data_IF_485305524814
#
_entry.id   IF_485305524814
#
_cell.length_a   1.000
_cell.length_b   1.000
_cell.length_c   1.000
_cell.angle_alpha   90.00
_cell.angle_beta   90.00
_cell.angle_gamma   90.00
#
_symmetry.space_group_name_H-M   'P 1'
#
loop_
_entity.id
_entity.type
_entity.pdbx_description
1 polymer ?
#
# COMPACT_ATOMS: atom_id res chain seq x y z
N UNK A 1 5.44 23.58 -18.99
CA UNK A 1 6.63 24.75 -18.44
C UNK A 1 7.32 24.09 -17.72
N UNK A 2 8.74 24.50 -17.37
CA UNK A 2 9.41 23.85 -16.46
C UNK A 2 8.60 23.44 -15.16
N UNK A 3 8.43 22.00 -14.89
CA UNK A 3 7.91 21.19 -13.52
C UNK A 3 8.90 22.23 -12.54
N UNK A 4 8.57 23.12 -11.50
CA UNK A 4 9.41 22.96 -10.16
C UNK A 4 8.86 21.89 -8.98
N UNK A 5 9.83 21.45 -7.71
CA UNK A 5 9.91 20.38 -6.96
C UNK A 5 10.22 20.86 -6.15
N UNK A 6 9.57 20.57 -4.99
CA UNK A 6 9.80 21.05 -3.58
C UNK A 6 9.47 19.96 -2.95
N UNK A 7 11.21 19.30 -2.11
CA UNK A 7 11.07 17.89 -1.27
C UNK A 7 9.57 18.29 -0.20
N UNK A 8 8.75 17.19 -0.17
CA UNK A 8 7.89 17.35 1.24
C UNK A 8 8.52 17.31 2.53
N UNK A 9 7.74 17.90 3.51
CA UNK A 9 8.24 18.32 4.58
C UNK A 9 8.25 17.03 5.50
N UNK A 10 9.44 16.38 6.28
CA UNK A 10 10.04 15.03 6.56
C UNK A 10 9.17 15.53 8.19
N UNK A 11 9.21 14.18 9.23
CA UNK A 11 8.88 14.54 10.24
C UNK A 11 9.90 15.08 10.96
N UNK A 12 10.46 15.38 12.55
CA UNK A 12 11.07 15.74 13.27
C UNK A 12 11.86 13.92 13.26
N UNK A 13 11.67 12.92 13.28
CA UNK A 13 12.18 11.75 13.95
C UNK A 13 12.92 11.53 12.21
N UNK A 14 12.69 12.13 11.06
CA UNK A 14 13.41 11.69 9.97
C UNK A 14 14.92 12.25 9.33
N UNK A 15 14.92 10.95 9.20
CA UNK A 15 16.93 11.38 8.83
C UNK A 15 16.61 11.77 7.18
N UNK A 16 17.02 13.00 6.88
CA UNK A 16 16.51 13.70 5.31
C UNK A 16 17.49 12.93 4.27
N UNK A 17 18.86 12.26 4.95
CA UNK A 17 19.62 11.99 4.20
C UNK A 17 19.18 10.60 3.47
N UNK A 18 17.96 9.98 4.03
CA UNK A 18 17.31 9.21 3.45
C UNK A 18 16.21 9.01 2.92
N UNK A 19 15.63 10.34 2.32
CA UNK A 19 14.46 10.99 2.05
C UNK A 19 15.07 11.80 0.85
N UNK A 20 15.59 12.34 0.31
CA UNK A 20 15.97 13.00 -0.80
C UNK A 20 15.66 13.23 -2.06
N UNK A 21 15.72 11.64 -2.10
CA UNK A 21 14.62 11.28 -3.58
C UNK A 21 13.02 10.61 -3.33
N UNK A 22 12.75 11.23 -1.59
CA UNK A 22 11.29 10.48 -1.70
C UNK A 22 10.50 11.83 -1.06
N UNK A 23 9.31 11.96 -1.98
CA UNK A 23 8.08 12.73 -1.72
C UNK A 23 8.77 13.91 -2.28
N UNK A 24 8.08 14.22 -3.19
CA UNK A 24 8.08 15.96 -3.53
C UNK A 24 7.08 16.67 -4.04
N UNK A 25 6.32 17.97 -3.82
CA UNK A 25 5.68 18.79 -4.06
C UNK A 25 5.79 19.17 -6.10
N UNK A 26 4.82 19.28 -6.03
CA UNK A 26 4.79 19.31 -7.92
C UNK A 26 3.94 20.70 -8.05
N UNK A 27 5.08 22.03 -8.73
CA UNK A 27 4.39 23.30 -9.03
C UNK A 27 4.42 23.29 -10.79
N UNK A 28 3.56 23.91 -11.14
CA UNK A 28 3.94 24.67 -12.79
C UNK A 28 2.91 24.31 -13.69
N UNK A 29 2.62 22.83 -13.22
CA UNK A 29 1.77 22.19 -14.06
C UNK A 29 0.62 21.80 -13.23
N UNK A 30 -0.59 22.00 -13.92
CA UNK A 30 -1.65 21.30 -13.71
C UNK A 30 -1.95 19.87 -14.05
N UNK A 31 -2.59 18.99 -12.87
CA UNK A 31 -2.57 17.51 -13.02
C UNK A 31 -3.53 17.07 -14.10
N UNK A 32 -5.06 17.52 -14.03
CA UNK A 32 -6.23 17.51 -14.97
C UNK A 32 -6.12 17.89 -16.32
N UNK A 33 -4.66 18.55 -16.87
CA UNK A 33 -3.73 19.34 -17.92
C UNK A 33 -2.57 19.23 -18.49
N UNK A 34 -2.28 18.03 -18.25
CA UNK A 34 -0.92 18.06 -18.94
C UNK A 34 -0.50 17.95 -20.06
N UNK A 35 0.74 18.69 -20.57
CA UNK A 35 0.97 18.33 -21.89
C UNK A 35 1.57 16.96 -22.12
N UNK A 36 2.29 16.48 -23.01
CA UNK A 36 2.61 14.79 -23.84
C UNK A 36 4.11 14.80 -22.80
N UNK A 37 4.79 16.14 -23.13
CA UNK A 37 6.05 16.54 -22.61
C UNK A 37 5.73 16.61 -20.86
N UNK A 38 5.15 17.33 -20.29
CA UNK A 38 4.85 17.41 -18.97
C UNK A 38 4.59 15.97 -18.04
N UNK A 39 3.31 15.43 -18.77
CA UNK A 39 3.10 14.16 -18.45
C UNK A 39 4.74 13.20 -18.49
N UNK A 40 5.36 13.14 -19.44
CA UNK A 40 6.27 12.25 -19.78
C UNK A 40 7.62 12.93 -18.62
N UNK A 41 7.76 13.68 -18.24
CA UNK A 41 8.34 14.28 -17.28
C UNK A 41 7.84 14.17 -15.59
N UNK A 42 6.87 14.11 -15.58
CA UNK A 42 5.89 13.68 -14.31
C UNK A 42 6.35 12.07 -14.30
N UNK A 43 6.16 10.98 -14.79
CA UNK A 43 6.03 9.72 -15.10
C UNK A 43 7.90 9.72 -14.80
N UNK A 44 8.64 10.19 -15.09
CA UNK A 44 10.34 10.04 -14.75
C UNK A 44 9.73 10.54 -13.22
N UNK A 45 9.64 11.68 -12.59
CA UNK A 45 9.65 12.14 -11.25
C UNK A 45 9.31 10.77 -10.45
N UNK A 46 7.94 10.82 -10.91
CA UNK A 46 7.13 9.82 -10.31
C UNK A 46 8.02 8.65 -9.63
N UNK A 47 8.54 7.87 -10.73
CA UNK A 47 9.32 6.83 -10.52
C UNK A 47 11.00 7.29 -9.11
N UNK A 48 11.50 8.59 -9.58
CA UNK A 48 12.33 8.66 -9.06
C UNK A 48 12.07 9.19 -7.70
N UNK A 49 10.95 10.02 -7.32
CA UNK A 49 10.79 10.18 -5.73
C UNK A 49 9.63 9.84 -5.22
N UNK A 50 8.73 8.74 -5.71
CA UNK A 50 7.82 7.30 -5.47
C UNK A 50 6.50 8.10 -4.89
N UNK A 51 6.45 9.28 -4.36
CA UNK A 51 5.71 10.38 -3.62
C UNK A 51 5.38 11.39 -4.83
N UNK A 52 4.68 12.19 -5.29
CA UNK A 52 3.88 13.54 -5.92
C UNK A 52 2.93 14.24 -5.45
N UNK A 53 2.76 15.08 -4.82
CA UNK A 53 1.80 16.33 -4.15
C UNK A 53 1.36 17.13 -4.96
N UNK A 54 0.33 17.42 -5.12
CA UNK A 54 -0.40 18.12 -6.25
C UNK A 54 -1.44 19.37 -4.94
N UNK A 55 -1.02 20.88 -4.49
CA UNK A 55 -1.65 21.30 -3.82
C UNK A 55 -2.68 22.34 -4.66
N UNK A 56 -3.67 22.80 -4.03
CA UNK A 56 -4.80 23.65 -4.59
C UNK A 56 -5.13 23.36 -6.26
N UNK A 57 -5.72 22.21 -6.21
CA UNK A 57 -5.79 21.77 -8.17
C UNK A 57 -7.51 21.21 -7.65
N UNK A 58 -8.28 21.15 -8.45
CA UNK A 58 -9.29 20.50 -8.95
C UNK A 58 -9.63 19.64 -9.75
N UNK A 59 -10.14 18.60 -9.58
CA UNK A 59 -10.13 17.64 -10.49
C UNK A 59 -11.72 16.86 -10.57
N UNK A 60 -11.97 16.91 -11.60
CA UNK A 60 -13.13 15.98 -11.81
C UNK A 60 -12.72 14.27 -12.15
N UNK A 61 -13.92 13.13 -11.81
CA UNK A 61 -13.36 12.23 -12.14
C UNK A 61 -13.00 11.80 -13.09
N UNK A 62 -12.62 12.11 -14.12
CA UNK A 62 -12.44 11.97 -15.10
C UNK A 62 -10.95 12.03 -15.76
N UNK A 63 -10.78 13.22 -14.98
CA UNK A 63 -9.28 13.66 -14.85
C UNK A 63 -8.94 13.51 -14.05
N UNK A 64 -8.90 12.77 -13.04
CA UNK A 64 -8.54 11.94 -11.96
C UNK A 64 -8.24 9.93 -12.61
N UNK A 65 -9.25 9.92 -13.60
CA UNK A 65 -8.64 8.44 -14.24
C UNK A 65 -7.92 9.01 -15.39
N UNK A 66 -8.35 10.03 -16.09
CA UNK A 66 -7.18 10.21 -17.21
C UNK A 66 -5.43 10.27 -16.51
N UNK A 67 -5.31 10.56 -15.39
CA UNK A 67 -3.99 11.04 -15.18
C UNK A 67 -3.41 9.62 -14.55
N UNK A 68 -4.29 8.83 -13.89
CA UNK A 68 -3.88 7.49 -13.70
C UNK A 68 -3.54 6.81 -14.99
N UNK A 69 -4.98 6.68 -15.88
CA UNK A 69 -4.66 6.07 -17.26
C UNK A 69 -3.28 6.13 -17.83
N UNK A 70 -2.81 7.49 -17.29
CA UNK A 70 -1.71 7.88 -18.30
C UNK A 70 -0.75 7.05 -18.18
N UNK A 71 -0.26 6.55 -17.43
CA UNK A 71 0.69 5.99 -16.86
C UNK A 71 0.29 4.54 -17.26
N UNK A 72 -0.39 3.97 -17.84
CA UNK A 72 -0.96 2.88 -18.27
C UNK A 72 -1.93 2.73 -19.18
N UNK A 73 -2.16 3.05 -20.00
CA UNK A 73 -2.98 3.24 -21.35
C UNK A 73 -3.68 1.98 -21.95
N UNK A 74 -3.25 1.15 -21.77
CA UNK A 74 -3.80 -0.72 -21.81
C UNK A 74 -4.74 -0.66 -20.18
N UNK A 75 -5.17 -0.16 -19.36
CA UNK A 75 -5.41 -0.42 -18.40
C UNK A 75 -6.66 -0.15 -18.14
N UNK A 76 -7.79 -1.11 -17.45
CA UNK A 76 -9.23 -0.59 -17.89
C UNK A 76 -10.12 -1.05 -16.54
N UNK A 77 -9.72 -1.16 -15.79
CA UNK A 77 -10.21 -2.20 -14.51
C UNK A 77 -9.54 -1.64 -12.93
N UNK A 78 -10.69 -1.33 -12.44
CA UNK A 78 -10.15 -0.33 -11.33
C UNK A 78 -9.21 -1.94 -10.18
N UNK A 79 -8.00 -2.04 -9.70
CA UNK A 79 -7.20 -1.89 -8.86
C UNK A 79 -7.47 -3.81 -8.23
N UNK A 80 -9.01 -3.64 -7.52
CA UNK A 80 -9.42 -4.52 -6.59
C UNK A 80 -10.56 -5.53 -7.81
N UNK A 81 -10.70 -4.87 -8.92
CA UNK A 81 -11.72 -5.43 -9.48
C UNK A 81 -13.19 -4.85 -9.78
N UNK A 82 -14.00 -5.19 -10.59
CA UNK A 82 -14.97 -4.54 -10.57
C UNK A 82 -16.63 -5.10 -10.67
N UNK A 83 -16.30 -6.29 -10.00
CA UNK A 83 -17.22 -6.94 -9.58
C UNK A 83 -17.70 -6.95 -8.04
N UNK A 84 -18.88 -6.78 -7.81
CA UNK A 84 -19.64 -6.52 -6.29
C UNK A 84 -20.25 -7.74 -6.84
N UNK A 85 -20.34 -8.55 -5.55
CA UNK A 85 -21.50 -9.69 -4.83
C UNK A 85 -20.74 -10.65 -5.58
N UNK A 86 -20.26 -11.35 -4.63
CA UNK A 86 -19.88 -12.97 -4.35
C UNK A 86 -21.08 -13.27 -3.43
N UNK A 87 -21.63 -12.21 -2.35
CA UNK A 87 -22.07 -12.94 -1.43
C UNK A 87 -21.42 -12.71 -0.13
N UNK A 88 -20.25 -12.98 0.04
CA UNK A 88 -19.30 -13.12 1.21
C UNK A 88 -18.67 -11.47 1.58
N UNK A 89 -18.33 -11.51 2.67
CA UNK A 89 -17.41 -10.63 3.58
C UNK A 89 -16.48 -10.18 2.94
N UNK A 90 -15.77 -9.16 1.90
CA UNK A 90 -14.46 -8.63 2.01
C UNK A 90 -14.03 -7.28 2.76
N UNK A 91 -12.63 -7.70 3.65
CA UNK A 91 -12.07 -6.61 4.72
C UNK A 91 -12.78 -5.16 3.45
N UNK A 92 -12.44 -5.16 2.26
CA UNK A 92 -12.62 -3.85 1.29
C UNK A 92 -13.95 -3.61 0.95
N UNK A 93 -15.10 -3.78 0.63
CA UNK A 93 -16.29 -3.67 0.58
C UNK A 93 -16.80 -2.55 1.65
N UNK A 94 -17.10 -2.73 2.95
CA UNK A 94 -17.29 -1.45 3.42
C UNK A 94 -16.90 0.17 3.06
N UNK A 95 -15.66 0.18 2.61
CA UNK A 95 -14.27 1.71 2.25
C UNK A 95 -14.97 2.03 1.08
N UNK A 96 -15.28 1.20 -0.04
CA UNK A 96 -15.29 1.84 -1.37
C UNK A 96 -16.71 2.30 -2.06
N UNK A 97 -16.79 3.06 -2.09
CA UNK A 97 -18.14 3.92 -2.75
C UNK A 97 -17.74 4.28 -4.19
N UNK A 98 -18.07 3.44 -5.54
CA UNK A 98 -18.11 3.69 -6.48
C UNK A 98 -18.35 4.76 -7.35
N UNK A 99 -17.85 5.72 -7.81
CA UNK A 99 -18.89 7.08 -8.93
C UNK A 99 -19.27 6.93 -10.01
N UNK A 100 -20.60 6.66 -10.28
CA UNK A 100 -21.75 6.39 -10.97
C UNK A 100 -20.96 6.65 -12.34
N UNK A 101 -20.33 8.03 -12.86
CA UNK A 101 -20.00 8.81 -14.23
C UNK A 101 -18.49 7.74 -14.30
N UNK A 102 -17.87 7.24 -13.22
CA UNK A 102 -16.32 6.84 -13.93
C UNK A 102 -16.33 5.78 -12.62
N UNK A 103 -16.47 5.12 -12.90
CA UNK A 103 -16.58 3.75 -11.58
C UNK A 103 -14.95 2.96 -11.38
N UNK A 104 -13.87 3.23 -12.10
CA UNK A 104 -12.72 3.63 -11.53
C UNK A 104 -12.09 4.44 -10.47
N UNK A 105 -13.24 5.29 -9.82
CA UNK A 105 -12.89 5.80 -9.17
C UNK A 105 -13.59 5.74 -7.59
N UNK A 106 -13.13 5.67 -6.73
CA UNK A 106 -13.71 5.30 -5.53
C UNK A 106 -14.11 6.41 -4.88
N UNK A 107 -15.15 6.76 -4.44
CA UNK A 107 -15.28 7.80 -2.98
C UNK A 107 -15.41 7.06 -1.48
N UNK A 108 -14.27 7.38 -0.69
CA UNK A 108 -14.05 6.82 0.01
C UNK A 108 -13.76 7.83 1.06
N UNK A 109 -14.06 7.96 2.92
CA UNK A 109 -14.09 8.81 3.52
C UNK A 109 -14.34 8.16 5.27
N UNK A 110 -15.42 9.69 5.87
CA UNK A 110 -15.53 9.10 6.78
C UNK A 110 -16.84 9.73 7.03
N UNK A 111 -18.09 9.73 7.90
CA UNK A 111 -18.89 9.80 8.13
C UNK A 111 -20.04 10.07 6.54
N UNK A 112 -21.31 11.38 7.02
CA UNK A 112 -22.23 11.15 5.84
C UNK A 112 -22.37 11.91 4.59
N UNK A 113 -21.93 11.62 3.71
CA UNK A 113 -21.53 12.49 2.42
C UNK A 113 -22.91 12.68 1.52
N UNK A 114 -23.68 13.77 0.74
CA UNK A 114 -24.50 14.10 0.21
C UNK A 114 -24.01 14.71 -1.04
N UNK A 115 -25.10 14.39 -2.18
CA UNK A 115 -25.10 15.44 -3.54
C UNK A 115 -23.78 15.41 -3.72
N UNK A 116 -22.97 14.01 -4.35
CA UNK A 116 -21.92 14.06 -4.52
C UNK A 116 -21.36 13.33 -5.70
N UNK A 117 -21.11 13.48 -6.83
CA UNK A 117 -20.55 13.26 -8.21
C UNK A 117 -21.61 12.41 -8.42
N UNK A 118 -22.81 12.40 -8.65
CA UNK A 118 -24.39 11.51 -8.42
C UNK A 118 -24.41 10.73 -7.21
N UNK A 119 -24.29 10.87 -6.59
CA UNK A 119 -24.73 9.53 -5.05
C UNK A 119 -24.98 10.92 -4.65
N UNK A 120 -26.73 10.43 -4.16
CA UNK A 120 -27.00 11.53 -3.52
C UNK A 120 -27.11 11.29 -1.70
N UNK A 121 -26.81 10.24 -1.66
CA UNK A 121 -26.21 10.00 0.34
C UNK A 121 -25.41 8.65 -0.18
N UNK A 122 -24.44 8.83 0.50
CA UNK A 122 -23.52 8.01 1.43
C UNK A 122 -22.43 7.89 2.38
N UNK A 123 -23.12 6.80 3.09
CA UNK A 123 -22.58 6.69 4.34
C UNK A 123 -21.12 5.89 4.20
N UNK A 124 -19.81 6.60 4.80
CA UNK A 124 -18.43 6.21 4.32
C UNK A 124 -18.09 5.69 5.57
N UNK A 125 -17.49 4.62 5.48
CA UNK A 125 -16.68 4.24 7.06
C UNK A 125 -15.26 4.41 6.77
N UNK A 126 -14.56 4.52 7.56
CA UNK A 126 -13.28 5.27 7.67
C UNK A 126 -12.45 3.45 7.82
N UNK A 127 -11.77 3.54 7.24
CA UNK A 127 -10.83 2.10 7.75
C UNK A 127 -9.99 2.04 9.00
N UNK A 128 -10.07 1.43 10.08
CA UNK A 128 -9.94 1.70 11.62
C UNK A 128 -9.10 -0.12 11.92
N UNK A 129 -7.96 0.59 12.83
CA UNK A 129 -7.55 -0.35 13.57
C UNK A 129 -8.75 -1.34 14.50
N UNK A 130 -9.46 -0.64 14.88
CA UNK A 130 -10.61 -0.70 15.76
C UNK A 130 -11.84 -2.07 15.30
N UNK A 131 -11.70 -1.94 14.05
CA UNK A 131 -12.48 -3.16 13.20
C UNK A 131 -11.43 -4.19 12.45
N UNK A 132 -10.11 -4.52 12.88
CA UNK A 132 -9.09 -5.09 11.86
C UNK A 132 -8.26 -5.78 13.05
N UNK A 133 -7.58 -5.06 13.67
CA UNK A 133 -6.76 -5.33 15.62
C UNK A 133 -7.06 -6.60 15.77
N UNK A 134 -6.53 -7.51 16.61
CA UNK A 134 -6.90 -8.54 17.67
C UNK A 134 -6.64 -7.13 18.62
N UNK A 135 -5.70 -6.99 19.09
CA UNK A 135 -5.69 -5.71 20.12
C UNK A 135 -6.23 -4.49 20.04
N UNK A 136 -6.75 -3.58 20.51
CA UNK A 136 -7.55 -2.11 20.55
C UNK A 136 -7.05 -1.09 21.58
N UNK A 137 -6.69 -0.18 20.96
CA UNK A 137 -6.32 1.41 21.98
C UNK A 137 -7.75 1.57 22.65
N UNK A 138 -7.80 1.32 23.88
CA UNK A 138 -9.28 1.88 24.69
C UNK A 138 -9.44 3.03 24.49
N UNK A 139 -10.64 3.23 24.82
CA UNK A 139 -11.62 4.47 24.55
C UNK A 139 -11.11 5.44 24.98
N UNK A 140 -10.51 5.09 26.17
CA UNK A 140 -9.82 5.92 27.39
C UNK A 140 -8.28 7.02 26.62
N UNK A 141 -7.72 6.01 25.93
CA UNK A 141 -6.56 6.40 24.96
C UNK A 141 -6.82 6.83 23.80
N UNK A 142 -8.08 6.32 22.93
CA UNK A 142 -8.69 7.38 22.23
C UNK A 142 -8.96 8.61 22.22
N UNK A 143 -9.69 9.20 23.34
CA UNK A 143 -10.07 9.94 24.12
C UNK A 143 -8.62 10.81 24.09
N UNK A 144 -8.09 10.48 24.86
CA UNK A 144 -6.37 11.47 24.91
C UNK A 144 -5.61 11.40 23.36
N UNK A 145 -6.23 10.73 22.18
CA UNK A 145 -5.91 11.22 21.12
C UNK A 145 -4.87 9.98 20.61
N UNK A 146 -4.68 8.95 21.12
CA UNK A 146 -3.90 7.46 20.34
C UNK A 146 -4.46 7.05 19.53
N UNK A 147 -4.02 6.56 18.25
CA UNK A 147 -4.54 5.72 17.48
C UNK A 147 -3.62 4.51 16.72
N UNK A 148 -3.38 3.71 15.95
CA UNK A 148 -2.43 3.00 15.20
C UNK A 148 -2.88 3.17 13.51
N UNK A 149 -1.69 2.79 12.72
CA UNK A 149 -2.08 1.97 11.54
C UNK A 149 -3.28 1.31 11.19
N UNK A 150 -4.06 1.27 10.38
CA UNK A 150 -5.09 0.30 10.26
C UNK A 150 -4.64 -1.11 9.55
N UNK A 151 -3.92 -1.06 7.97
CA UNK A 151 -3.48 -2.11 7.70
C UNK A 151 -2.14 -1.08 6.60
N UNK A 152 -0.93 -2.01 6.44
CA UNK A 152 -0.17 -1.25 5.56
C UNK A 152 0.03 -2.70 4.58
N UNK A 153 -0.30 -1.85 3.11
CA UNK A 153 -0.37 -2.75 1.77
C UNK A 153 -0.07 -1.03 0.54
N UNK A 154 0.01 -2.58 -0.61
CA UNK A 154 -0.01 -1.59 -1.97
C UNK A 154 -1.61 -2.12 -2.27
N UNK A 155 -1.86 -1.38 -3.14
CA UNK A 155 -3.57 -1.32 -3.77
C UNK A 155 -3.20 -2.67 -4.82
N UNK A 156 -3.57 -4.09 -4.86
CA UNK A 156 -3.89 -4.68 -5.78
C UNK A 156 -4.96 -5.60 -5.57
N UNK A 157 -5.44 -6.28 -6.33
CA UNK A 157 -6.43 -7.71 -5.75
C UNK A 157 -5.63 -9.10 -5.72
N UNK A 158 -4.50 -9.40 -6.00
CA UNK A 158 -4.09 -10.21 -5.97
C UNK A 158 -3.91 -11.63 -6.30
N UNK A 159 -4.66 -11.49 -7.09
CA UNK A 159 -5.59 -12.99 -8.11
C UNK A 159 -6.36 -12.35 -9.04
N UNK A 160 -6.12 -13.89 -9.77
CA UNK A 160 -6.55 -13.56 -11.77
C UNK A 160 -5.43 -12.93 -12.09
N UNK A 161 -5.75 -12.28 -13.57
CA UNK A 161 -4.99 -11.22 -14.61
C UNK A 161 -4.76 -10.08 -14.29
N UNK A 162 -5.22 -9.94 -13.37
CA UNK A 162 -5.11 -8.08 -12.24
C UNK A 162 -3.98 -8.22 -11.63
N UNK A 163 -3.09 -7.72 -12.42
CA UNK A 163 -1.70 -7.67 -12.26
C UNK A 163 -1.45 -6.27 -11.36
N UNK A 164 -0.61 -5.73 -10.07
CA UNK A 164 -0.83 -4.70 -9.31
C UNK A 164 -0.54 -3.20 -9.72
N UNK A 165 -1.39 -2.40 -9.55
CA UNK A 165 -1.22 -0.70 -10.15
C UNK A 165 -0.19 0.08 -10.21
N UNK A 166 0.22 0.64 -11.64
CA UNK A 166 1.46 1.00 -11.49
C UNK A 166 1.49 2.44 -10.60
N UNK A 167 0.94 3.18 -10.47
CA UNK A 167 0.04 4.49 -9.67
C UNK A 167 -0.64 4.41 -8.80
N UNK A 168 -1.17 5.00 -8.28
CA UNK A 168 -2.72 5.08 -7.42
C UNK A 168 -3.12 6.65 -7.18
N UNK A 169 -4.03 6.91 -7.91
CA UNK A 169 -3.91 9.03 -7.19
C UNK A 169 -5.10 8.71 -6.17
N UNK A 170 -4.79 9.91 -5.22
CA UNK A 170 -5.31 9.64 -4.05
C UNK A 170 -5.84 11.44 -3.56
N UNK A 171 -6.81 11.77 -4.08
CA UNK A 171 -7.32 13.30 -3.95
C UNK A 171 -8.22 13.41 -3.37
N UNK A 172 -8.01 14.56 -2.11
CA UNK A 172 -8.31 14.76 -0.60
C UNK A 172 -9.44 16.07 -0.84
N UNK A 173 -10.62 15.84 -1.14
CA UNK A 173 -11.40 16.93 -1.52
C UNK A 173 -12.50 17.80 0.13
N UNK A 174 -12.31 16.97 0.93
CA UNK A 174 -12.56 17.37 2.72
C UNK A 174 -12.14 16.76 3.14
N UNK A 175 -11.00 17.52 3.66
CA UNK A 175 -10.32 16.68 5.21
C UNK A 175 -10.43 17.44 6.68
N UNK A 176 -11.06 17.04 7.36
CA UNK A 176 -11.40 17.68 8.94
C UNK A 176 -10.22 18.02 9.46
N UNK A 177 -10.09 19.47 9.76
CA UNK A 177 -8.97 19.83 10.86
C UNK A 177 -9.23 19.46 12.28
N UNK A 178 -8.12 19.13 12.69
CA UNK A 178 -8.37 18.58 14.28
C UNK A 178 -6.81 18.56 14.97
N UNK A 179 -7.08 18.52 16.51
CA UNK A 179 -5.75 18.26 17.20
C UNK A 179 -4.74 16.80 16.28
N UNK A 180 -3.80 17.00 16.58
CA UNK A 180 -3.15 15.86 16.12
C UNK A 180 -2.89 14.59 17.06
N UNK A 181 -2.88 13.66 16.44
CA UNK A 181 -2.80 12.32 16.77
C UNK A 181 -1.60 11.38 17.44
N UNK A 182 -1.40 10.78 18.68
CA UNK A 182 -0.61 9.44 18.81
C UNK A 182 -0.62 8.56 17.99
N UNK A 183 0.17 7.90 16.71
CA UNK A 183 -0.39 6.98 16.09
C UNK A 183 1.16 6.29 17.04
N UNK A 184 0.33 4.86 17.93
CA UNK A 184 1.27 4.17 18.51
C UNK A 184 1.65 2.54 17.92
N UNK A 185 2.66 1.94 17.80
CA UNK A 185 2.80 0.61 17.15
C UNK A 185 2.50 -0.37 18.21
N UNK A 186 2.62 -0.16 19.49
CA UNK A 186 1.96 -1.29 20.66
C UNK A 186 2.34 -2.62 20.40
N UNK A 187 3.78 -2.90 20.06
CA UNK A 187 4.39 -4.27 19.60
C UNK A 187 5.89 -4.84 20.70
N UNK A 188 5.52 -3.37 21.84
CA UNK A 188 6.84 -3.74 22.46
C UNK A 188 7.81 -2.98 22.70
N UNK A 189 8.12 -2.59 21.15
CA UNK A 189 8.95 -1.33 20.99
C UNK A 189 9.04 -0.05 21.66
N UNK A 190 7.98 -0.02 21.96
CA UNK A 190 7.56 1.68 22.63
C UNK A 190 7.77 2.89 21.47
N UNK A 191 7.66 2.45 19.85
CA UNK A 191 7.77 3.50 18.93
C UNK A 191 6.15 4.08 18.68
N UNK A 192 6.01 5.35 18.34
CA UNK A 192 5.24 6.28 18.30
C UNK A 192 5.68 7.30 17.70
N UNK A 193 4.34 7.95 16.58
CA UNK A 193 4.28 9.21 15.88
C UNK A 193 3.11 9.94 16.35
N UNK A 194 3.46 11.32 16.22
CA UNK A 194 2.35 12.38 16.41
C UNK A 194 1.69 12.33 14.76
N UNK A 195 0.54 12.45 14.46
CA UNK A 195 0.39 12.79 13.39
C UNK A 195 -1.10 13.62 13.63
N UNK A 196 -1.07 14.25 11.96
CA UNK A 196 -2.53 15.37 11.39
C UNK A 196 -3.86 13.73 12.01
N UNK A 197 -5.18 14.07 11.88
CA UNK A 197 -6.07 13.57 11.85
C UNK A 197 -6.19 12.82 10.15
N UNK A 198 -6.55 11.47 10.44
CA UNK A 198 -7.15 11.21 8.98
C UNK A 198 -5.80 11.14 8.13
N UNK A 199 -4.50 11.30 8.75
CA UNK A 199 -3.09 10.57 7.73
C UNK A 199 -3.16 9.74 7.11
N UNK A 200 -2.50 9.71 5.52
CA UNK A 200 -2.21 8.48 5.01
C UNK A 200 -0.79 8.83 5.10
N UNK A 201 -0.35 7.75 5.91
CA UNK A 201 1.41 7.71 5.85
C UNK A 201 1.90 6.53 4.97
N UNK A 202 2.94 6.94 4.48
CA UNK A 202 3.81 6.58 3.37
C UNK A 202 4.72 6.20 3.61
N UNK A 203 5.80 4.54 2.82
CA UNK A 203 6.99 4.05 3.32
C UNK A 203 7.75 3.89 1.84
N UNK A 204 8.64 4.27 1.18
CA UNK A 204 9.39 3.76 0.24
C UNK A 204 9.95 1.73 0.28
N UNK A 205 9.80 1.22 -0.33
CA UNK A 205 10.21 -0.14 -0.32
C UNK A 205 11.43 -0.04 -0.92
N UNK A 206 12.45 0.57 -1.01
CA UNK A 206 14.01 1.22 -1.63
C UNK A 206 14.25 1.12 -0.28
N UNK A 207 13.97 2.35 0.69
CA UNK A 207 14.48 2.57 2.28
C UNK A 207 13.90 1.50 3.09
N UNK A 208 13.11 0.62 3.06
CA UNK A 208 12.26 -0.39 3.25
C UNK A 208 13.32 -1.60 3.24
N UNK A 209 14.12 -1.77 2.16
CA UNK A 209 15.59 -2.73 1.95
C UNK A 209 16.38 -2.18 1.94
N UNK A 210 17.02 -0.83 2.06
CA UNK A 210 18.17 -0.55 2.65
C UNK A 210 18.50 -0.42 4.05
N UNK A 211 17.29 -0.61 4.21
CA UNK A 211 17.26 -1.10 6.28
C UNK A 211 17.33 -2.45 6.73
N UNK A 212 17.02 -3.22 5.89
CA UNK A 212 17.36 -4.84 6.26
C UNK A 212 18.60 -5.05 6.25
N UNK A 213 19.14 -6.30 7.30
CA UNK A 213 20.39 -6.83 7.15
C UNK A 213 21.07 -7.41 6.06
N UNK A 214 22.11 -7.86 5.91
CA UNK A 214 22.55 -8.33 4.60
C UNK A 214 22.02 -9.48 4.53
N UNK A 215 22.20 -10.69 5.54
CA UNK A 215 20.83 -11.97 5.36
C UNK A 215 19.31 -11.96 4.88
N UNK A 216 18.77 -10.48 5.52
CA UNK A 216 17.27 -10.23 4.88
C UNK A 216 17.47 -9.71 3.42
N UNK A 217 18.58 -9.17 3.60
CA UNK A 217 18.14 -8.73 1.47
C UNK A 217 18.68 -10.25 0.92
N UNK A 218 19.57 -10.76 1.48
CA UNK A 218 19.78 -12.14 0.60
C UNK A 218 18.50 -12.93 0.80
N UNK A 219 17.95 -13.05 1.65
CA UNK A 219 16.63 -13.82 1.42
C UNK A 219 15.68 -13.05 0.18
N UNK A 220 15.59 -11.51 0.59
CA UNK A 220 14.76 -10.89 -0.36
C UNK A 220 14.79 -11.14 -1.79
N UNK A 221 15.82 -11.06 -2.19
CA UNK A 221 16.47 -10.75 -3.81
C UNK A 221 15.86 -12.08 -4.29
N UNK A 222 15.67 -13.16 -3.38
CA UNK A 222 15.44 -14.39 -3.95
C UNK A 222 14.32 -15.01 -3.88
N UNK A 223 12.96 -14.36 -3.11
CA UNK A 223 12.10 -14.25 -2.40
C UNK A 223 10.95 -14.22 -3.16
N UNK A 224 9.64 -15.33 -3.41
CA UNK A 224 8.54 -14.56 -4.26
C UNK A 224 7.17 -15.32 -3.00
N UNK A 225 6.50 -14.71 -3.21
CA UNK A 225 5.01 -14.42 -2.64
C UNK A 225 4.10 -15.33 -2.96
N UNK A 226 3.36 -16.58 -2.76
CA UNK A 226 2.00 -16.97 -3.30
C UNK A 226 1.22 -16.42 -2.31
N UNK A 227 0.19 -15.62 -3.08
CA UNK A 227 -1.06 -15.14 -2.24
C UNK A 227 -2.39 -16.36 -2.28
N UNK A 228 -3.19 -16.08 -1.58
CA UNK A 228 -4.33 -16.67 -1.51
C UNK A 228 -5.49 -16.58 -2.38
N UNK A 229 -6.23 -17.12 -2.45
CA UNK A 229 -7.49 -16.95 -3.92
C UNK A 229 -8.63 -16.20 -3.06
N UNK A 230 -8.31 -15.28 -3.51
CA UNK A 230 -9.62 -14.19 -3.06
C UNK A 230 -9.31 -13.43 -1.69
N UNK A 231 -7.81 -13.57 -1.56
CA UNK A 231 -7.18 -12.83 0.04
C UNK A 231 -7.95 -12.27 0.74
N UNK A 232 -8.32 -11.16 0.56
CA UNK A 232 -9.66 -10.39 1.13
C UNK A 232 -10.56 -10.44 1.73
N UNK A 233 -10.81 -11.58 1.22
CA UNK A 233 -12.29 -12.58 1.49
C UNK A 233 -11.56 -13.53 2.67
N UNK A 234 -10.44 -14.39 2.26
CA UNK A 234 -9.80 -15.64 3.01
C UNK A 234 -9.61 -14.87 4.95
N UNK A 235 -8.64 -14.34 4.79
CA UNK A 235 -8.52 -13.29 5.88
C UNK A 235 -9.28 -12.85 6.88
N UNK A 236 -10.36 -12.46 6.32
CA UNK A 236 -11.38 -11.26 6.70
C UNK A 236 -11.86 -11.82 8.39
N UNK A 237 -12.00 -13.45 8.68
CA UNK A 237 -11.96 -13.56 10.20
C UNK A 237 -11.35 -13.60 10.92
N UNK A 238 -10.40 -13.21 10.46
CA UNK A 238 -8.44 -13.22 11.41
C UNK A 238 -7.97 -11.96 11.41
N UNK A 239 -6.99 -11.53 12.51
CA UNK A 239 -7.02 -10.28 12.34
C UNK A 239 -5.32 -9.98 12.69
N UNK A 240 -5.71 -8.40 12.67
CA UNK A 240 -4.16 -7.93 12.25
C UNK A 240 -2.94 -7.45 13.36
N UNK A 241 -1.89 -7.52 13.58
CA UNK A 241 -0.83 -6.91 14.44
C UNK A 241 -1.27 -5.66 14.27
N UNK A 242 -0.75 -5.27 15.96
CA UNK A 242 -0.94 -3.87 16.04
C UNK A 242 -0.31 -3.14 15.86
N UNK A 243 0.42 -3.17 14.75
CA UNK A 243 1.30 -2.30 14.00
C UNK A 243 0.70 -2.29 12.54
N UNK A 244 -0.41 -2.91 12.05
CA UNK A 244 -1.02 -3.11 10.82
C UNK A 244 -0.45 -3.65 9.90
N UNK A 245 1.15 -4.19 10.39
CA UNK A 245 1.81 -5.28 9.46
C UNK A 245 1.34 -6.64 9.33
N UNK A 246 0.71 -7.35 8.63
CA UNK A 246 0.55 -8.74 8.58
C UNK A 246 -0.72 -9.26 9.48
N UNK A 247 -1.10 -10.43 9.80
CA UNK A 247 -2.06 -10.93 10.41
C UNK A 247 -1.29 -11.66 11.37
N UNK A 248 -1.85 -12.01 12.16
CA UNK A 248 -2.27 -12.76 13.75
C UNK A 248 -1.89 -14.53 13.26
N UNK A 249 -1.07 -15.36 13.78
CA UNK A 249 -1.80 -16.89 13.51
C UNK A 249 -2.63 -17.26 14.42
N UNK A 250 -3.93 -17.24 13.98
CA UNK A 250 -5.01 -17.53 14.70
C UNK A 250 -5.81 -18.53 14.46
N UNK A 251 -5.77 -19.12 12.80
CA UNK A 251 -6.49 -20.13 12.39
C UNK A 251 -7.91 -19.94 12.61
N UNK A 252 -8.41 -18.40 11.98
CA UNK A 252 -9.59 -17.79 11.73
C UNK A 252 -9.66 -17.38 10.19
N UNK A 253 -8.59 -17.67 9.32
CA UNK A 253 -9.01 -18.09 8.31
C UNK A 253 -9.85 -18.99 7.42
N UNK A 254 -10.73 -18.22 6.58
CA UNK A 254 -11.72 -18.96 5.88
C UNK A 254 -10.95 -20.55 4.90
N UNK A 255 -11.69 -21.49 5.32
CA UNK A 255 -11.44 -22.85 5.10
C UNK A 255 -11.61 -22.73 3.31
N UNK A 256 -10.61 -23.21 2.34
CA UNK A 256 -10.32 -22.65 1.08
C UNK A 256 -11.84 -23.31 0.17
N UNK A 257 -12.67 -24.01 0.89
CA UNK A 257 -13.59 -24.63 0.25
C UNK A 257 -14.95 -24.02 0.91
N UNK A 258 -14.57 -22.70 1.49
CA UNK A 258 -15.65 -21.69 1.63
C UNK A 258 -15.75 -20.59 0.96
N UNK A 259 -14.85 -20.16 0.71
CA UNK A 259 -14.02 -19.51 -0.24
C UNK A 259 -14.73 -18.98 -2.01
N UNK A 260 -15.46 -18.09 -2.11
CA UNK A 260 -15.83 -18.10 -3.99
C UNK A 260 -15.17 -18.68 -4.93
N UNK A 261 -15.90 -19.19 -5.92
CA UNK A 261 -15.17 -20.15 -6.40
C UNK A 261 -13.50 -19.55 -7.43
N UNK A 262 -12.79 -20.33 -6.99
CA UNK A 262 -11.24 -20.30 -7.20
C UNK A 262 -10.82 -21.14 -8.34
N UNK A 263 -9.50 -20.60 -8.84
CA UNK A 263 -8.75 -21.94 -9.60
C UNK A 263 -7.29 -21.53 -8.95
N UNK A 264 -6.44 -22.44 -9.14
CA UNK A 264 -5.17 -22.52 -8.18
C UNK A 264 -4.28 -21.44 -9.62
N UNK A 265 -4.83 -22.24 -10.59
CA UNK A 265 -3.65 -21.20 -11.74
C UNK A 265 -3.95 -19.63 -12.16
N UNK A 266 -4.78 -19.45 -11.12
CA UNK A 266 -5.88 -17.43 -10.99
C UNK A 266 -4.94 -17.05 -9.73
N UNK A 267 -3.75 -18.16 -8.63
CA UNK A 267 -3.26 -17.56 -7.61
C UNK A 267 -1.70 -16.62 -8.06
N UNK A 268 -1.58 -15.52 -7.93
CA UNK A 268 -0.65 -14.56 -8.01
C UNK A 268 0.49 -15.32 -7.20
N UNK A 269 1.50 -15.45 -7.90
CA UNK A 269 3.22 -15.48 -7.14
C UNK A 269 3.69 -14.67 -7.43
N UNK A 270 3.92 -13.60 -7.23
CA UNK A 270 5.13 -12.01 -7.20
C UNK A 270 6.41 -12.05 -6.71
N UNK A 271 7.39 -11.48 -6.95
CA UNK A 271 8.98 -11.58 -6.08
C UNK A 271 8.48 -10.70 -4.86
N UNK A 272 8.94 -10.60 -3.74
CA UNK A 272 9.43 -9.76 -2.57
C UNK A 272 9.54 -8.61 -2.80
N UNK A 273 10.70 -8.47 -3.94
CA UNK A 273 11.28 -7.07 -4.36
C UNK A 273 10.59 -6.64 -5.73
N UNK A 274 10.37 -5.62 -6.12
CA UNK A 274 9.92 -5.08 -7.22
C UNK A 274 11.16 -3.91 -7.67
N UNK A 275 11.19 -4.18 -9.28
CA UNK A 275 12.33 -3.48 -9.88
C UNK A 275 11.81 -2.41 -10.52
N UNK A 276 12.68 -1.05 -9.57
CA UNK A 276 12.06 0.16 -10.07
C UNK A 276 12.00 0.30 -11.77
N UNK A 277 11.58 0.29 -12.63
CA UNK A 277 11.38 0.69 -14.39
C UNK A 277 12.33 1.82 -15.18
N UNK A 278 12.53 2.85 -13.94
CA UNK A 278 13.23 3.84 -14.56
C UNK A 278 14.73 4.07 -13.22
N UNK A 279 14.60 3.16 -12.67
CA UNK A 279 16.02 3.92 -11.61
C UNK A 279 17.01 2.39 -11.60
N UNK A 280 15.93 1.73 -11.78
CA UNK A 280 16.63 0.32 -11.46
C UNK A 280 16.67 -0.50 -9.87
N UNK A 281 16.20 0.16 -9.02
CA UNK A 281 15.96 0.02 -7.53
C UNK A 281 15.51 -1.09 -7.05
N UNK A 282 15.46 -1.65 -6.21
CA UNK A 282 14.59 -2.61 -5.98
C UNK A 282 13.99 -1.98 -4.58
N UNK A 283 12.32 -2.60 -4.50
CA UNK A 283 11.64 -1.81 -3.91
C UNK A 283 11.10 -3.38 -2.81
N UNK A 284 10.92 -3.39 -1.51
CA UNK A 284 10.29 -4.26 -0.89
C UNK A 284 8.70 -4.02 -1.00
N UNK A 285 7.71 -4.85 -1.39
CA UNK A 285 6.52 -5.11 -1.67
C UNK A 285 5.74 -6.18 -1.48
N UNK A 286 4.64 -5.54 -0.40
CA UNK A 286 4.28 -7.03 0.09
C UNK A 286 2.82 -6.80 0.74
N UNK A 287 1.89 -7.36 0.37
CA UNK A 287 0.48 -7.50 1.00
C UNK A 287 0.90 -8.98 2.36
N UNK A 288 1.03 -8.53 3.11
CA UNK A 288 1.84 -9.97 3.66
C UNK A 288 0.28 -10.38 4.40
N UNK A 289 -0.71 -9.61 4.47
CA UNK A 289 -2.01 -10.51 5.02
C UNK A 289 -2.73 -10.82 4.05
N UNK A 290 -2.43 -11.12 2.70
CA UNK A 290 -3.12 -12.17 2.10
C UNK A 290 -1.95 -12.96 1.43
N UNK A 291 -0.62 -13.13 2.20
CA UNK A 291 0.25 -14.03 2.13
C UNK A 291 0.06 -15.72 2.06
N UNK A 292 -0.03 -16.86 1.37
CA UNK A 292 -0.63 -17.86 2.04
C UNK A 292 1.04 -18.53 1.76
N UNK A 293 1.76 -18.60 1.30
CA UNK A 293 3.18 -19.52 0.74
C UNK A 293 4.64 -18.22 0.59
N UNK A 294 5.58 -18.41 1.16
CA UNK A 294 6.63 -17.90 0.68
C UNK A 294 7.76 -19.27 0.17
N UNK A 295 8.07 -18.61 -1.28
CA UNK A 295 9.05 -19.39 -1.96
C UNK A 295 10.23 -19.02 -1.83
N UNK A 296 11.91 -19.19 -1.46
CA UNK A 296 12.59 -19.05 -1.60
C UNK A 296 13.98 -20.00 -2.36
N UNK A 297 14.50 -19.42 -3.47
CA UNK A 297 15.26 -19.64 -4.26
C UNK A 297 16.71 -20.00 -3.48
N UNK A 298 17.49 -21.45 -3.60
CA UNK A 298 18.73 -21.35 -2.85
C UNK A 298 20.14 -20.34 -3.43
N UNK A 299 20.80 -20.14 -2.84
CA UNK A 299 22.03 -19.35 -2.93
C UNK A 299 22.64 -19.49 -4.30
N UNK A 300 23.17 -18.79 -4.96
CA UNK A 300 23.86 -19.28 -6.21
C UNK A 300 25.49 -19.52 -6.38
N UNK A 301 25.72 -20.66 -6.89
CA UNK A 301 26.93 -20.92 -6.98
C UNK A 301 27.98 -20.19 -6.87
N UNK A 302 28.79 -20.27 -5.21
CA UNK A 302 29.83 -18.66 -5.21
C UNK A 302 29.38 -18.03 -3.82
N UNK A 303 28.18 -18.02 -3.44
CA UNK A 303 27.84 -17.23 -2.69
C UNK A 303 28.87 -17.83 -1.02
N UNK A 304 28.45 -16.98 -0.12
CA UNK A 304 28.73 -16.74 1.20
C UNK A 304 27.51 -17.47 1.81
N UNK A 305 27.95 -18.80 2.37
CA UNK A 305 26.70 -19.55 3.23
C UNK A 305 26.94 -19.46 4.74
N UNK A 306 27.62 -17.89 5.17
CA UNK A 306 28.16 -17.96 6.48
C UNK A 306 27.22 -16.72 7.12
N UNK A 307 26.43 -16.99 7.86
CA UNK A 307 25.03 -16.31 9.01
C UNK A 307 24.20 -15.89 7.63
N UNK A 308 23.81 -16.97 6.47
CA UNK A 308 22.98 -16.83 5.46
C UNK A 308 21.48 -17.62 6.14
N UNK A 309 20.61 -16.98 6.18
CA UNK A 309 18.84 -17.48 6.61
C UNK A 309 18.84 -17.92 4.99
N UNK A 310 17.96 -19.57 5.28
CA UNK A 310 17.53 -20.19 4.24
C UNK A 310 18.38 -20.53 2.96
N UNK A 311 20.09 -21.14 3.26
CA UNK A 311 21.03 -20.92 2.18
C UNK A 311 20.09 -21.87 1.38
N UNK A 312 19.97 -23.30 1.15
CA UNK A 312 19.55 -24.36 0.22
C UNK A 312 18.79 -23.78 -0.33
N UNK A 313 17.65 -22.21 -0.38
CA UNK A 313 16.41 -22.57 -0.27
C UNK A 313 15.23 -22.81 0.81
N UNK A 314 13.69 -22.63 0.48
CA UNK A 314 12.57 -22.76 1.40
C UNK A 314 11.38 -23.05 0.57
N UNK A 315 10.87 -23.64 0.87
CA UNK A 315 9.04 -23.19 0.90
C UNK A 315 8.45 -23.22 2.25
N UNK A 316 8.05 -21.68 2.33
CA UNK A 316 7.08 -21.89 3.72
C UNK A 316 5.90 -22.16 3.69
N UNK A 317 5.30 -22.62 3.84
CA UNK A 317 3.74 -23.19 3.99
C UNK A 317 3.13 -23.16 5.05
N UNK A 318 3.91 -22.89 6.64
CA UNK A 318 3.43 -22.81 7.90
C UNK A 318 2.93 -21.10 7.87
N UNK A 319 1.66 -21.10 8.10
CA UNK A 319 1.68 -19.29 8.49
C UNK A 319 2.31 -18.70 9.28
N UNK A 320 2.60 -19.11 10.44
CA UNK A 320 3.37 -18.49 11.46
C UNK A 320 4.94 -17.96 10.79
N UNK A 321 5.66 -19.22 10.33
CA UNK A 321 7.13 -18.86 9.54
C UNK A 321 6.92 -18.28 8.26
N UNK A 322 5.74 -17.84 7.77
CA UNK A 322 5.47 -17.29 6.47
C UNK A 322 5.28 -15.61 7.06
N UNK A 323 4.25 -15.05 8.34
CA UNK A 323 4.02 -14.68 8.76
C UNK A 323 5.37 -13.30 9.51
N UNK A 324 6.01 -14.37 9.83
CA UNK A 324 7.10 -14.44 11.14
C UNK A 324 8.57 -12.97 10.11
N UNK A 325 8.17 -14.11 9.02
CA UNK A 325 9.53 -13.80 8.10
C UNK A 325 9.24 -12.33 7.40
N UNK A 326 7.61 -12.37 6.64
CA UNK A 326 7.43 -10.95 6.18
C UNK A 326 7.05 -9.93 7.40
N UNK A 327 6.62 -9.89 8.47
CA UNK A 327 7.11 -8.96 9.07
C UNK A 327 8.65 -8.71 9.70
N UNK A 328 8.87 -9.32 9.47
CA UNK A 328 11.06 -9.30 9.46
C UNK A 328 11.26 -8.56 8.19
N UNK A 329 10.65 -8.54 7.57
CA UNK A 329 10.90 -7.63 5.91
C UNK A 329 10.38 -6.28 6.11
N UNK A 330 9.42 -6.10 6.88
CA UNK A 330 8.68 -4.71 6.43
C UNK A 330 8.47 -3.94 8.06
N UNK A 331 8.97 -4.57 9.11
CA UNK A 331 8.90 -3.77 10.41
C UNK A 331 9.75 -2.53 10.11
N UNK A 332 11.48 -3.23 9.81
CA UNK A 332 12.17 -2.01 9.41
C UNK A 332 11.79 -0.54 8.94
N UNK A 333 10.61 -0.69 7.79
CA UNK A 333 10.46 0.00 6.84
C UNK A 333 9.55 1.55 7.42
N UNK A 334 8.59 0.83 8.45
CA UNK A 334 7.13 1.19 8.63
C UNK A 334 7.43 2.46 9.60
N UNK A 335 8.65 3.22 9.94
CA UNK A 335 9.07 3.87 10.70
C UNK A 335 8.78 5.67 10.16
N UNK A 336 8.34 6.76 10.30
CA UNK A 336 7.62 6.90 10.18
C UNK A 336 7.57 8.49 9.00
N UNK A 337 6.76 8.87 8.26
CA UNK A 337 6.17 9.98 6.56
C UNK A 337 4.79 10.26 6.58
N UNK A 338 4.68 11.31 5.69
CA UNK A 338 3.27 11.56 5.76
C UNK A 338 2.59 12.36 4.28
N UNK A 339 1.68 12.64 3.94
CA UNK A 339 0.35 13.77 3.25
C UNK A 339 -0.05 13.26 2.03
N UNK A 340 -0.65 14.85 1.49
CA UNK A 340 -1.38 13.92 0.08
C UNK A 340 -0.62 13.76 -0.91
N UNK A 341 -1.24 12.74 -1.86
CA UNK A 341 -0.18 11.78 -2.68
C UNK A 341 -0.65 10.95 -3.67
N UNK A 342 -0.40 11.48 -4.60
CA UNK A 342 -0.25 10.29 -6.05
C UNK A 342 1.32 9.46 -5.71
N UNK A 343 1.05 8.22 -5.94
CA UNK A 343 1.76 7.43 -5.42
C UNK A 343 2.23 6.07 -6.19
N UNK A 344 3.47 5.89 -6.47
CA UNK A 344 4.31 4.57 -7.00
C UNK A 344 3.60 3.76 -6.50
N UNK A 345 2.64 2.92 -6.90
CA UNK A 345 2.05 1.43 -5.88
C UNK A 345 3.01 1.23 -6.06
N UNK A 346 4.09 0.44 -7.06
CA UNK A 346 4.99 -0.28 -7.08
C UNK A 346 6.21 0.21 -6.18
N UNK A 347 6.34 1.45 -5.61
CA UNK A 347 7.67 1.59 -5.04
C UNK A 347 6.67 1.88 -3.58
N UNK A 348 6.35 2.28 -3.17
CA UNK A 348 5.67 2.19 -1.52
C UNK A 348 4.78 1.31 -1.30
N UNK A 349 5.06 1.30 0.23
CA UNK A 349 3.51 0.86 0.85
C UNK A 349 3.18 1.79 1.68
N UNK A 350 1.76 1.63 1.94
CA UNK A 350 0.64 2.73 2.29
C UNK A 350 -0.27 2.47 3.59
N UNK A 351 -0.32 3.26 4.62
CA UNK A 351 -1.17 2.84 5.32
C UNK A 351 -2.22 4.58 5.77
N UNK A 352 -3.47 4.07 6.53
CA UNK A 352 -3.92 5.06 6.64
C UNK A 352 -4.42 5.11 8.31
N UNK A 353 -4.14 6.27 9.18
CA UNK A 353 -4.32 6.74 10.52
C UNK A 353 -5.09 7.66 10.72
N UNK A 354 -5.52 6.81 11.95
CA UNK A 354 -6.52 8.21 13.14
C UNK A 354 -8.05 7.42 13.04
N UNK A 355 -8.09 8.19 14.78
CA UNK A 355 -9.43 7.75 15.22
C UNK A 355 -10.72 9.03 14.64
N UNK A 356 -11.62 8.68 13.91
CA UNK A 356 -12.61 9.99 13.83
C UNK A 356 -13.72 9.91 14.82
N UNK A 357 -14.12 10.69 15.16
CA UNK A 357 -15.25 11.27 16.18
C UNK A 357 -17.01 12.11 14.90
N UNK A 358 -18.06 11.55 15.68
CA UNK A 358 -19.10 11.63 14.86
C UNK A 358 -19.46 13.29 14.83
N UNK A 359 -19.68 13.25 13.50
CA UNK A 359 -19.59 14.84 12.42
C UNK A 359 -18.42 14.95 12.23
N UNK A 360 -17.30 14.43 12.49
CA UNK A 360 -16.08 14.48 11.58
C UNK A 360 -15.52 14.29 10.17
N UNK A 361 -16.38 14.71 8.95
CA UNK A 361 -16.64 14.12 7.92
C UNK A 361 -15.32 14.04 6.69
N UNK A 362 -14.52 13.02 6.56
CA UNK A 362 -13.67 12.89 5.91
C UNK A 362 -14.07 12.87 4.09
N UNK A 363 -13.65 13.59 3.09
CA UNK A 363 -14.03 12.93 1.66
C UNK A 363 -12.67 13.13 0.96
N UNK A 364 -12.59 11.76 0.15
CA UNK A 364 -11.73 11.54 -0.75
C UNK A 364 -12.21 10.81 -2.24
N UNK A 365 -11.43 11.10 -2.95
CA UNK A 365 -11.41 9.68 -4.52
C UNK A 365 -10.35 8.99 -4.48
N UNK A 366 -10.45 7.77 -4.67
CA UNK A 366 -9.00 7.16 -4.47
C UNK A 366 -9.15 6.35 -6.36
N UNK A 367 -8.13 6.50 -6.53
CA UNK A 367 -8.33 6.26 -8.23
C UNK A 367 -6.72 4.95 -7.98
N UNK A 368 -7.05 3.59 -9.31
CA UNK A 368 -5.95 2.99 -9.19
C UNK A 368 -6.59 1.63 -9.84
N UNK A 369 -5.72 1.61 -11.17
CA UNK A 369 -5.83 0.52 -12.62
C UNK A 369 -5.08 -0.72 -12.61
N UNK A 370 -5.82 -1.53 -12.96
CA UNK A 370 -4.67 -2.99 -12.59
C UNK A 370 -4.22 -2.91 -14.20
N UNK A 371 -2.57 -3.31 -13.47
CA UNK A 371 -1.87 -3.16 -14.44
C UNK A 371 -1.65 -3.81 -15.69
N UNK A 372 -1.29 -3.40 -16.81
CA UNK A 372 -1.00 -4.22 -18.33
C UNK A 372 0.06 -5.02 -17.89
N UNK A 373 0.50 -5.27 -17.25
CA UNK A 373 1.74 -6.50 -16.64
C UNK A 373 2.14 -6.47 -15.23
N UNK A 374 2.55 -7.48 -15.09
CA UNK A 374 3.17 -7.62 -13.95
C UNK A 374 4.88 -6.94 -12.97
N UNK A 375 4.91 -6.75 -12.01
CA UNK A 375 5.79 -6.07 -11.56
C UNK A 375 7.28 -7.25 -11.98
N UNK A 376 8.13 -6.85 -11.92
CA UNK A 376 9.50 -7.43 -12.72
C UNK A 376 10.27 -7.71 -11.67
N UNK A 377 10.67 -8.45 -11.26
CA UNK A 377 11.62 -8.91 -10.09
C UNK A 377 12.97 -8.75 -9.97
N UNK A 378 13.70 -8.96 -9.42
CA UNK A 378 15.76 -8.68 -9.23
C UNK A 378 16.20 -9.77 -10.18
N UNK A 379 16.74 -9.77 -10.98
CA UNK A 379 17.86 -10.18 -12.13
C UNK A 379 18.83 -10.68 -11.47
N UNK A 380 19.88 -11.15 -12.67
CA UNK A 380 21.06 -12.36 -12.22
C UNK A 380 21.97 -11.48 -11.48
N UNK A 381 22.07 -10.23 -11.63
CA UNK A 381 23.19 -9.27 -11.52
C UNK A 381 22.54 -8.84 -9.79
N UNK A 382 21.39 -8.57 -9.75
CA UNK A 382 21.16 -8.18 -8.26
C UNK A 382 21.12 -9.40 -7.58
N UNK A 383 20.72 -10.41 -7.90
CA UNK A 383 20.58 -11.82 -7.30
C UNK A 383 22.45 -11.92 -6.57
N UNK A 384 23.65 -11.75 -7.58
CA UNK A 384 25.10 -11.76 -7.41
C UNK A 384 25.46 -10.85 -6.49
N UNK A 385 24.59 -9.74 -6.15
CA UNK A 385 25.17 -8.45 -5.66
C UNK A 385 24.76 -8.96 -4.09
N UNK A 386 23.64 -9.44 -3.74
CA UNK A 386 22.77 -9.24 -2.78
C UNK A 386 22.37 -11.04 -1.85
N UNK A 387 22.73 -11.49 -2.67
CA UNK A 387 22.77 -13.21 -2.27
C UNK A 387 23.35 -13.97 -1.73
#
# INVERSE_FOLDING_TARGET
MAIDLVPLPLPESADPTKFFNFGVEVKGVHPGHLHTEELTELIDILYKHDVLLFRDVDLTPEQQYALVKAFDPASESYGHGNKKDSGIKSILHPHLTAIPRQPQVQLIGHGLVRDHEGLSESHLQHPSHKTFHKTRVSDEDEAKGYTRFYRWHQDAALYGDLAPPKVTALYGIGVPQGPRQTCRYDDGTGDELSVPLGTTAFVSGKNMFEALTPALKSVAVRSRVKYAPHCFVWMAPAHAHSTGLGMETEGLELPMNELPPWEEAKMQTLPVLWKNAVTGNLHVQLSSCGALEVLIDPLPAGASREGAVHPDGAHLTDLNEVRSLLYQLQRPGIAPKKDLVLFHNRGVTHSVVGAFKDGQVRKFHQCNLAASDFPSGPNAEDIKKWA
#
